data_IF_858504584075
#
_entry.id   IF_858504584075
#
_cell.length_a   1.000
_cell.length_b   1.000
_cell.length_c   1.000
_cell.angle_alpha   90.00
_cell.angle_beta   90.00
_cell.angle_gamma   90.00
#
_symmetry.space_group_name_H-M   'P 1'
#
loop_
_entity.id
_entity.type
_entity.pdbx_description
1 polymer ?
#
# COMPACT_ATOMS: atom_id res chain seq x y z
N UNK A 1 5.75 -6.81 13.53
CA UNK A 1 6.71 -5.26 13.93
C UNK A 1 5.26 -3.94 13.24
N UNK A 2 5.15 -2.89 14.16
CA UNK A 2 4.09 -2.05 12.80
C UNK A 2 4.76 -0.93 12.98
N UNK A 3 4.90 -0.12 11.58
CA UNK A 3 5.21 1.09 11.45
C UNK A 3 4.70 1.67 10.65
N UNK A 4 4.16 3.59 10.92
CA UNK A 4 3.33 4.24 10.78
C UNK A 4 1.67 3.93 10.22
N UNK A 5 1.41 3.18 10.28
CA UNK A 5 -0.04 2.64 10.21
C UNK A 5 -1.36 3.60 10.20
N UNK A 6 -1.96 3.79 9.39
CA UNK A 6 -3.08 5.15 9.11
C UNK A 6 -4.23 4.21 9.92
N UNK A 7 -4.78 5.26 10.81
CA UNK A 7 -5.77 5.05 11.83
C UNK A 7 -6.82 4.60 11.20
N UNK A 8 -7.37 4.96 9.99
CA UNK A 8 -8.21 4.80 8.86
C UNK A 8 -7.92 4.86 7.65
N UNK A 9 -7.64 4.00 7.13
CA UNK A 9 -6.98 3.61 5.71
C UNK A 9 -7.64 3.76 4.51
N UNK A 10 -7.39 4.25 3.35
CA UNK A 10 -8.53 4.71 2.41
C UNK A 10 -8.24 3.87 1.51
N UNK A 11 -7.22 2.76 1.74
CA UNK A 11 -6.95 1.37 1.06
C UNK A 11 -5.44 0.49 1.78
N UNK A 12 -5.88 -0.39 1.63
CA UNK A 12 -5.13 -1.47 2.19
C UNK A 12 -4.83 -2.56 1.05
N UNK A 13 -3.64 -3.33 1.13
CA UNK A 13 -3.55 -4.90 0.45
C UNK A 13 -2.78 -5.17 1.86
N UNK A 14 -3.03 -7.07 1.72
CA UNK A 14 -2.84 -8.22 2.77
C UNK A 14 -2.53 -9.30 1.99
N UNK A 15 -1.01 -9.41 2.92
CA UNK A 15 -0.87 -11.09 2.40
C UNK A 15 -0.61 -11.90 3.40
N UNK A 16 -1.90 -13.06 3.06
CA UNK A 16 -1.17 -14.16 3.71
C UNK A 16 -0.94 -15.27 3.75
N UNK A 17 -1.17 -16.33 4.36
CA UNK A 17 -0.74 -17.56 4.34
C UNK A 17 -1.73 -18.22 3.60
N UNK A 18 -2.04 -19.80 3.38
CA UNK A 18 -2.63 -20.76 3.24
C UNK A 18 -3.80 -21.32 4.06
N UNK A 19 -3.37 -20.41 5.59
CA UNK A 19 -4.05 -20.78 6.48
C UNK A 19 -5.01 -19.36 7.08
N UNK A 20 -4.78 -18.70 5.84
CA UNK A 20 -5.54 -17.24 6.23
C UNK A 20 -4.80 -16.37 7.20
N UNK A 21 -3.43 -16.89 7.94
CA UNK A 21 -2.69 -15.65 8.82
C UNK A 21 -1.98 -14.56 8.24
N UNK A 22 -2.41 -13.22 8.56
CA UNK A 22 -2.00 -12.11 7.83
C UNK A 22 -0.22 -12.18 8.26
N UNK A 23 0.56 -12.24 7.10
CA UNK A 23 1.94 -11.75 7.42
C UNK A 23 2.01 -10.52 7.06
N UNK A 24 1.60 -9.61 5.65
CA UNK A 24 2.06 -8.21 5.83
C UNK A 24 0.84 -7.43 5.58
N UNK A 25 0.75 -6.45 5.98
CA UNK A 25 -0.12 -5.64 5.71
C UNK A 25 0.24 -4.71 5.61
N UNK A 26 -0.57 -3.64 4.56
CA UNK A 26 0.08 -2.18 4.11
C UNK A 26 -0.99 -1.10 3.69
N UNK A 27 -1.15 -0.32 4.81
CA UNK A 27 -1.95 0.79 4.79
C UNK A 27 -1.56 2.18 4.26
N UNK A 28 -2.51 2.85 3.50
CA UNK A 28 -2.12 4.16 2.99
C UNK A 28 -3.75 5.27 3.57
N UNK A 29 -3.34 6.28 3.77
CA UNK A 29 -3.83 7.56 3.67
C UNK A 29 -3.89 8.08 2.65
N UNK A 30 -5.20 8.66 1.78
CA UNK A 30 -4.86 9.60 0.35
C UNK A 30 -5.59 10.37 0.29
N UNK A 31 -5.08 12.16 0.29
CA UNK A 31 -5.69 13.31 0.60
C UNK A 31 -5.70 13.90 -0.90
N UNK A 32 -6.79 14.35 -1.98
CA UNK A 32 -6.67 14.78 -3.08
C UNK A 32 -5.72 14.32 -4.27
N UNK A 33 -5.62 13.21 -3.98
CA UNK A 33 -4.60 11.89 -5.06
C UNK A 33 -3.43 12.07 -4.29
N UNK A 34 -2.98 12.65 -3.24
CA UNK A 34 -1.91 12.61 -3.02
C UNK A 34 -2.01 11.41 -1.25
N UNK A 35 -0.74 10.44 -1.61
CA UNK A 35 -0.50 9.64 -0.26
C UNK A 35 0.28 10.46 0.64
N UNK A 36 -0.68 10.75 2.02
CA UNK A 36 -0.22 11.79 3.36
C UNK A 36 0.04 10.70 4.22
N UNK A 37 -0.40 9.34 4.57
CA UNK A 37 -0.10 8.30 5.60
C UNK A 37 0.30 6.68 4.41
N UNK A 38 1.57 6.77 4.99
CA UNK A 38 1.80 4.92 4.57
C UNK A 38 2.10 4.18 5.88
N UNK A 39 2.39 3.60 5.90
CA UNK A 39 2.33 2.52 7.44
C UNK A 39 2.07 0.89 6.92
N UNK A 40 2.60 -0.15 7.54
CA UNK A 40 2.14 -1.56 7.33
C UNK A 40 2.96 -2.15 8.82
N UNK A 41 2.20 -3.31 8.49
CA UNK A 41 2.00 -4.51 10.08
C UNK A 41 3.14 -5.61 9.22
N UNK A 42 3.93 -6.14 9.89
CA UNK A 42 4.44 -7.49 9.81
C UNK A 42 4.21 -8.53 10.59
N UNK A 43 4.17 -9.50 10.40
CA UNK A 43 4.48 -10.77 11.52
C UNK A 43 5.66 -10.73 12.37
N UNK A 44 5.72 -11.09 13.22
CA UNK A 44 7.04 -11.08 14.34
C UNK A 44 7.85 -12.05 13.84
N UNK A 45 7.60 -13.18 12.82
CA UNK A 45 8.33 -14.01 12.49
C UNK A 45 9.20 -13.90 10.91
N UNK A 46 8.65 -12.93 10.43
CA UNK A 46 9.27 -12.56 8.87
C UNK A 46 11.03 -11.92 8.90
N UNK A 47 11.68 -12.36 8.12
CA UNK A 47 12.72 -11.87 8.03
C UNK A 47 12.92 -10.44 8.51
N UNK A 48 13.87 -9.65 8.95
CA UNK A 48 14.14 -8.31 9.09
C UNK A 48 13.94 -7.55 7.92
N UNK A 49 14.86 -7.67 7.00
CA UNK A 49 14.76 -7.64 5.69
C UNK A 49 13.32 -6.98 4.75
N UNK A 50 12.89 -7.73 5.04
CA UNK A 50 10.94 -7.65 4.66
C UNK A 50 10.51 -6.78 5.44
N UNK A 51 11.01 -5.81 6.65
CA UNK A 51 10.56 -4.62 7.42
C UNK A 51 11.40 -3.80 6.80
N UNK A 52 12.48 -3.88 6.87
CA UNK A 52 13.67 -2.96 5.90
C UNK A 52 12.74 -2.73 4.21
N UNK A 53 12.45 -3.63 3.43
CA UNK A 53 12.17 -3.22 2.11
C UNK A 53 10.53 -2.51 2.46
N UNK A 54 9.47 -2.75 3.48
CA UNK A 54 8.29 -2.39 3.47
C UNK A 54 8.61 -0.51 3.68
N UNK A 55 9.13 -0.53 4.58
CA UNK A 55 9.77 0.64 5.42
C UNK A 55 10.04 1.83 4.09
N UNK A 56 11.09 0.95 3.41
CA UNK A 56 11.26 2.12 2.08
C UNK A 56 10.72 1.85 1.42
N UNK A 57 9.63 1.34 0.73
CA UNK A 57 8.66 1.07 0.29
C UNK A 57 7.34 2.32 0.59
N UNK A 58 7.70 2.66 2.31
CA UNK A 58 6.47 3.47 2.77
C UNK A 58 6.66 5.27 2.42
N UNK A 59 8.13 4.61 2.97
CA UNK A 59 9.01 6.26 2.58
C UNK A 59 9.58 6.74 1.44
N UNK A 60 9.18 6.01 0.19
CA UNK A 60 8.99 5.99 -1.49
C UNK A 60 7.80 6.49 -1.48
N UNK A 61 6.29 5.82 -1.17
CA UNK A 61 5.18 6.29 -1.40
C UNK A 61 4.51 7.44 -0.74
N UNK A 62 5.29 8.14 0.43
CA UNK A 62 4.86 9.42 1.27
C UNK A 62 4.96 10.55 0.68
N UNK A 63 3.64 11.29 0.29
CA UNK A 63 4.06 12.41 -0.56
C UNK A 63 3.68 12.21 -1.90
N UNK A 64 3.28 11.10 -2.27
CA UNK A 64 3.95 11.26 -3.71
C UNK A 64 2.08 11.19 -4.48
N UNK A 65 1.75 11.88 -5.36
CA UNK A 65 0.60 11.43 -5.85
C UNK A 65 0.60 9.78 -6.70
N UNK A 66 -1.00 9.54 -6.12
CA UNK A 66 -0.99 7.77 -6.38
C UNK A 66 -0.55 6.99 -7.84
N UNK A 67 -0.82 8.26 -8.90
CA UNK A 67 -0.20 7.63 -10.41
C UNK A 67 1.02 7.84 -10.03
N UNK A 68 2.09 8.71 -9.42
CA UNK A 68 3.44 8.77 -9.37
C UNK A 68 3.65 7.15 -8.83
N UNK A 69 2.91 6.97 -7.38
CA UNK A 69 3.49 5.83 -6.45
C UNK A 69 3.42 4.64 -7.04
N UNK A 70 2.25 4.43 -8.12
CA UNK A 70 2.27 2.85 -8.89
C UNK A 70 3.67 2.89 -10.05
N UNK A 71 4.23 4.23 -10.35
CA UNK A 71 5.57 3.65 -10.96
C UNK A 71 6.42 3.69 -10.38
N UNK A 72 6.26 3.00 -9.17
CA UNK A 72 7.35 2.87 -8.11
C UNK A 72 7.90 1.38 -8.03
N UNK A 73 9.16 0.73 -8.33
CA UNK A 73 9.70 -0.57 -9.07
C UNK A 73 10.19 -1.30 -7.46
N UNK A 74 10.51 -2.72 -7.94
CA UNK A 74 11.20 -3.16 -6.76
C UNK A 74 12.92 -2.48 -6.98
N UNK A 75 13.29 -2.10 -7.84
CA UNK A 75 14.41 -1.71 -7.94
C UNK A 75 14.80 -0.03 -7.57
N UNK A 76 13.47 0.74 -7.32
CA UNK A 76 13.61 1.91 -6.33
C UNK A 76 13.89 1.68 -5.16
N UNK A 77 13.28 0.31 -4.60
CA UNK A 77 13.36 0.02 -2.81
C UNK A 77 14.40 -0.92 -3.27
N UNK A 78 14.90 -1.76 -3.54
CA UNK A 78 16.08 -1.91 -3.67
C UNK A 78 17.17 -1.45 -3.32
N UNK A 79 17.61 -0.44 -4.15
CA UNK A 79 18.47 1.07 -4.37
C UNK A 79 18.61 1.56 -2.95
N UNK A 80 17.81 1.11 -1.65
CA UNK A 80 17.22 1.93 -0.47
C UNK A 80 18.09 1.08 0.61
N UNK A 81 18.10 -0.20 0.34
CA UNK A 81 18.39 -1.10 1.36
C UNK A 81 20.06 -1.71 1.01
N UNK A 82 20.60 -2.26 2.09
CA UNK A 82 21.97 -2.72 2.08
C UNK A 82 22.28 -3.91 0.65
N UNK A 83 23.35 -3.54 -0.28
CA UNK A 83 23.82 -3.95 -1.47
C UNK A 83 24.09 -5.63 -0.97
N UNK A 84 24.41 -6.15 0.37
CA UNK A 84 25.13 -7.15 0.65
C UNK A 84 24.27 -8.29 1.23
N UNK A 85 22.92 -8.07 1.12
CA UNK A 85 21.87 -9.20 1.72
C UNK A 85 21.59 -9.73 -0.06
N UNK A 86 21.43 -10.92 -0.58
CA UNK A 86 21.48 -11.22 -1.79
C UNK A 86 19.73 -11.68 -1.80
N UNK A 87 18.94 -11.92 -0.38
CA UNK A 87 17.88 -11.79 -0.78
C UNK A 87 16.94 -10.52 -1.51
N UNK A 88 17.52 -9.59 -0.98
CA UNK A 88 16.88 -8.27 -1.42
C UNK A 88 15.89 -7.77 -2.49
N UNK A 89 16.64 -8.17 -3.21
CA UNK A 89 15.64 -8.16 -4.79
C UNK A 89 13.97 -8.82 -4.62
N UNK A 90 14.51 -10.01 -3.75
CA UNK A 90 12.74 -10.42 -3.76
C UNK A 90 11.89 -9.73 -2.54
N UNK A 91 12.36 -9.09 -1.25
CA UNK A 91 12.14 -8.44 -0.38
C UNK A 91 11.13 -6.74 -1.22
N UNK A 92 12.12 -6.66 -1.53
CA UNK A 92 12.00 -5.37 -3.00
C UNK A 92 11.02 -5.61 -3.48
N UNK A 93 10.50 -6.91 -4.22
CA UNK A 93 9.67 -7.22 -5.34
C UNK A 93 8.10 -7.52 -4.55
N UNK A 94 8.11 -8.28 -3.56
CA UNK A 94 7.11 -8.29 -3.14
C UNK A 94 6.76 -6.95 -2.02
N UNK A 95 7.58 -5.78 -1.61
CA UNK A 95 6.82 -4.58 -1.10
C UNK A 95 6.35 -3.94 -2.36
N UNK A 96 6.89 -3.84 -3.83
CA UNK A 96 6.25 -3.48 -4.90
C UNK A 96 4.99 -3.78 -4.79
N UNK A 97 4.67 -5.54 -5.06
CA UNK A 97 3.55 -6.22 -4.96
C UNK A 97 2.61 -5.44 -4.30
N UNK A 98 2.64 -5.59 -3.40
CA UNK A 98 1.85 -4.55 -1.83
C UNK A 98 1.50 -3.72 -2.01
N UNK A 99 2.59 -2.32 -2.79
CA UNK A 99 2.01 -0.98 -2.88
C UNK A 99 0.97 -1.20 -4.51
N UNK A 100 1.22 -2.08 -5.31
CA UNK A 100 0.31 -1.88 -6.51
C UNK A 100 -0.95 -2.65 -6.18
N UNK A 101 -1.00 -3.76 -5.27
CA UNK A 101 -2.17 -4.35 -4.74
C UNK A 101 -3.04 -3.17 -4.18
N UNK A 102 -2.26 -2.54 -3.22
CA UNK A 102 -3.07 -1.45 -2.10
C UNK A 102 -3.65 0.11 -3.36
N UNK A 103 -2.91 0.53 -4.20
CA UNK A 103 -3.65 1.57 -5.11
C UNK A 103 -4.04 0.84 -5.78
N UNK A 104 -4.48 -0.62 -6.56
CA UNK A 104 -5.51 -1.18 -6.93
C UNK A 104 -7.02 -1.21 -6.00
N UNK A 105 -6.68 -1.18 -5.25
CA UNK A 105 -8.06 -1.13 -3.95
C UNK A 105 -8.53 -0.29 -3.84
N UNK A 106 -7.38 1.20 -3.44
CA UNK A 106 -7.71 2.14 -3.35
C UNK A 106 -8.84 2.26 -4.68
N UNK A 107 -8.56 2.48 -5.73
CA UNK A 107 -9.34 2.83 -7.37
C UNK A 107 -10.21 1.93 -7.36
N UNK A 108 -10.60 1.10 -6.73
CA UNK A 108 -11.93 0.27 -6.81
C UNK A 108 -12.73 0.95 -5.40
N UNK A 109 -11.87 0.98 -4.37
CA UNK A 109 -12.63 2.07 -3.69
C UNK A 109 -13.55 2.90 -4.00
N UNK A 110 -12.59 4.45 -4.53
CA UNK A 110 -13.17 5.51 -4.94
C UNK A 110 -14.48 5.56 -6.10
N UNK A 111 -14.20 4.03 -6.72
CA UNK A 111 -15.06 4.29 -7.54
C UNK A 111 -16.33 3.81 -7.62
N UNK A 112 -16.03 2.49 -6.52
CA UNK A 112 -17.65 2.49 -6.07
C UNK A 112 -18.01 3.51 -5.02
N UNK A 113 -17.85 4.40 -4.39
CA UNK A 113 -17.42 5.30 -3.94
C UNK A 113 -18.67 6.65 -4.59
N UNK A 114 -17.90 6.69 -5.66
CA UNK A 114 -18.22 7.79 -6.75
C UNK A 114 -19.39 7.50 -7.50
N UNK A 115 -19.91 6.14 -8.04
CA UNK A 115 -20.80 5.90 -8.26
C UNK A 115 -22.34 5.98 -7.45
N UNK A 116 -22.07 5.70 -5.89
CA UNK A 116 -23.23 5.74 -5.28
C UNK A 116 -23.36 7.37 -5.02
N UNK A 117 -22.07 7.84 -4.73
CA UNK A 117 -22.42 9.33 -5.25
C UNK A 117 -23.26 9.83 -6.41
N UNK A 118 -22.88 9.77 -7.49
CA UNK A 118 -24.01 9.73 -8.92
C UNK A 118 -25.46 9.34 -8.82
N UNK A 119 -25.55 8.03 -7.95
CA UNK A 119 -27.09 7.27 -7.90
C UNK A 119 -27.97 8.42 -6.98
N UNK A 120 -27.48 8.70 -6.04
CA UNK A 120 -27.54 9.30 -4.88
C UNK A 120 -28.20 11.08 -5.49
N UNK A 121 -27.69 11.67 -6.19
CA UNK A 121 -27.98 12.96 -7.16
C UNK A 121 -28.95 12.56 -8.29
N UNK A 122 -28.86 11.28 -8.71
CA UNK A 122 -29.94 11.16 -9.94
C UNK A 122 -31.53 10.84 -9.29
N UNK A 123 -31.41 10.07 -8.09
CA UNK A 123 -32.53 9.75 -7.04
C UNK A 123 -32.93 11.21 -6.65
N UNK A 124 -32.12 12.08 -6.15
CA UNK A 124 -32.65 13.39 -5.78
C UNK A 124 -33.00 14.52 -6.66
N UNK A 125 -32.87 14.22 -7.90
CA UNK A 125 -33.30 14.93 -9.13
C UNK A 125 -34.85 14.32 -9.78
N UNK A 126 -34.89 13.05 -9.31
CA UNK A 126 -36.12 12.69 -9.99
C UNK A 126 -37.59 12.86 -8.48
N UNK A 127 -37.62 13.37 -7.55
CA UNK A 127 -38.53 13.99 -6.65
C UNK A 127 -38.51 15.32 -6.71
#
# INVERSE_FOLDING_TARGET
MESGYPKEPAAESLMQDEGGRELIRLGIGVRRDIIVEAGYKTEPGLPEAMGAAMSELTALAKDKAIMAASLIKAADIARRLPADDPETPKYAAIAELMLHECLRNYSMSYNRAREERLKKRAAEKED
#
